data_IF_026000672258
#
_entry.id   IF_026000672258
#
_cell.length_a   1.000
_cell.length_b   1.000
_cell.length_c   1.000
_cell.angle_alpha   90.00
_cell.angle_beta   90.00
_cell.angle_gamma   90.00
#
_symmetry.space_group_name_H-M   'P 1'
#
loop_
_entity.id
_entity.type
_entity.pdbx_description
1 polymer ?
#
# COMPACT_ATOMS: atom_id res chain seq x y z
N UNK A 1 -21.86 -40.81 -18.32
CA UNK A 1 -21.19 -39.99 -19.11
C UNK A 1 -21.56 -37.91 -19.11
N UNK A 2 -20.43 -37.79 -18.55
CA UNK A 2 -18.98 -37.11 -18.80
C UNK A 2 -18.04 -36.77 -17.66
N UNK A 3 -17.43 -38.28 -16.76
CA UNK A 3 -16.79 -38.12 -16.36
C UNK A 3 -15.16 -38.00 -17.00
N UNK A 4 -14.59 -37.16 -16.23
CA UNK A 4 -13.19 -36.55 -16.29
C UNK A 4 -12.67 -36.18 -17.86
N UNK A 5 -11.77 -35.41 -17.93
CA UNK A 5 -10.58 -35.21 -18.54
C UNK A 5 -10.70 -33.73 -18.85
N UNK A 6 -9.75 -32.57 -18.27
CA UNK A 6 -8.28 -32.26 -18.27
C UNK A 6 -8.09 -31.44 -16.56
N UNK A 7 -6.58 -32.23 -16.23
CA UNK A 7 -5.71 -31.33 -15.42
C UNK A 7 -4.94 -30.46 -16.01
N UNK A 8 -4.17 -29.57 -14.69
CA UNK A 8 -2.95 -28.92 -14.77
C UNK A 8 -2.59 -28.02 -15.90
N UNK A 9 -2.07 -26.71 -14.76
CA UNK A 9 -1.02 -26.25 -15.38
C UNK A 9 -1.61 -24.48 -16.13
N UNK A 10 -2.08 -23.61 -15.88
CA UNK A 10 -1.43 -22.44 -16.03
C UNK A 10 -1.08 -21.67 -14.72
N UNK A 11 0.17 -21.16 -14.23
CA UNK A 11 1.07 -19.94 -13.86
C UNK A 11 -0.16 -18.86 -13.38
N UNK A 12 -0.26 -18.06 -11.93
CA UNK A 12 -0.64 -17.40 -10.91
C UNK A 12 -0.27 -15.93 -11.10
N UNK A 13 -0.02 -15.86 -12.60
CA UNK A 13 0.21 -14.11 -13.89
C UNK A 13 -1.33 -13.23 -13.99
N UNK A 14 -2.50 -14.14 -13.66
CA UNK A 14 -3.33 -13.34 -14.36
C UNK A 14 -4.59 -13.47 -13.14
N UNK A 15 -4.62 -13.39 -12.47
CA UNK A 15 -5.56 -13.23 -11.24
C UNK A 15 -6.14 -11.60 -11.48
N UNK A 16 -6.06 -10.38 -11.64
CA UNK A 16 -6.66 -9.25 -11.63
C UNK A 16 -7.53 -8.78 -12.69
N UNK A 17 -7.36 -9.73 -13.79
CA UNK A 17 -7.82 -9.01 -15.66
C UNK A 17 -8.58 -10.24 -15.69
N UNK A 18 -8.73 -11.09 -14.99
CA UNK A 18 -9.46 -12.45 -16.00
C UNK A 18 -10.89 -12.38 -15.48
N UNK A 19 -11.03 -12.08 -14.11
CA UNK A 19 -12.55 -12.19 -13.53
C UNK A 19 -13.18 -10.98 -13.54
N UNK A 20 -13.16 -10.49 -14.24
CA UNK A 20 -13.95 -9.08 -14.44
C UNK A 20 -14.41 -9.31 -16.22
N UNK A 21 -13.68 -10.02 -17.15
CA UNK A 21 -14.08 -10.49 -18.72
C UNK A 21 -15.31 -11.74 -17.84
N UNK A 22 -14.76 -12.81 -16.87
CA UNK A 22 -15.65 -13.72 -16.69
C UNK A 22 -16.90 -13.59 -16.04
N UNK A 23 -17.15 -12.19 -15.51
CA UNK A 23 -18.25 -11.56 -14.97
C UNK A 23 -18.88 -11.31 -16.30
N UNK A 24 -18.28 -10.73 -17.18
CA UNK A 24 -19.12 -9.39 -18.41
C UNK A 24 -19.93 -10.68 -18.72
N UNK A 25 -19.63 -11.84 -19.30
CA UNK A 25 -20.22 -12.52 -19.96
C UNK A 25 -21.60 -13.07 -19.21
N UNK A 26 -22.03 -12.59 -17.49
CA UNK A 26 -23.07 -13.16 -17.28
C UNK A 26 -23.93 -12.42 -16.99
N UNK A 27 -25.14 -12.64 -16.72
CA UNK A 27 -26.38 -11.77 -16.10
C UNK A 27 -26.08 -10.46 -15.38
N UNK A 28 -26.21 -9.24 -15.38
CA UNK A 28 -25.23 -7.65 -14.55
C UNK A 28 -25.61 -8.53 -13.25
N UNK A 29 -27.21 -9.11 -12.82
CA UNK A 29 -27.62 -9.39 -11.53
C UNK A 29 -26.29 -10.17 -11.01
N UNK A 30 -25.77 -11.60 -11.93
CA UNK A 30 -24.58 -12.30 -11.30
C UNK A 30 -23.31 -11.68 -10.91
N UNK A 31 -22.90 -10.61 -11.83
CA UNK A 31 -21.54 -9.76 -11.99
C UNK A 31 -21.77 -8.81 -10.21
N UNK A 32 -22.65 -8.41 -9.91
CA UNK A 32 -22.78 -7.42 -8.89
C UNK A 32 -22.74 -8.59 -7.91
N UNK A 33 -23.27 -9.62 -7.92
CA UNK A 33 -23.27 -10.49 -6.70
C UNK A 33 -22.12 -11.42 -6.35
N UNK A 34 -21.54 -11.29 -7.63
CA UNK A 34 -19.90 -11.39 -7.37
C UNK A 34 -19.08 -10.91 -6.68
N UNK A 35 -19.09 -9.67 -7.36
CA UNK A 35 -18.01 -8.31 -7.12
C UNK A 35 -18.47 -8.46 -5.40
N UNK A 36 -19.89 -7.92 -4.89
CA UNK A 36 -19.83 -8.27 -3.49
C UNK A 36 -19.58 -8.84 -2.73
N UNK A 37 -19.51 -10.44 -3.28
CA UNK A 37 -19.01 -11.55 -2.91
C UNK A 37 -17.27 -11.59 -2.62
N UNK A 38 -16.57 -11.04 -3.34
CA UNK A 38 -15.36 -10.91 -3.48
C UNK A 38 -15.19 -9.40 -2.43
N UNK A 39 -15.84 -8.63 -2.53
CA UNK A 39 -15.88 -7.07 -1.77
C UNK A 39 -15.85 -7.74 -0.30
N UNK A 40 -16.60 -8.74 0.11
CA UNK A 40 -17.09 -9.30 1.65
C UNK A 40 -16.22 -10.04 1.83
N UNK A 41 -15.79 -10.71 1.06
CA UNK A 41 -14.48 -11.80 1.63
C UNK A 41 -13.33 -11.25 2.21
N UNK A 42 -12.82 -10.28 1.13
CA UNK A 42 -11.85 -9.42 1.51
C UNK A 42 -12.01 -8.37 2.53
N UNK A 43 -13.14 -8.18 2.91
CA UNK A 43 -13.36 -7.34 4.37
C UNK A 43 -12.53 -8.07 5.06
N UNK A 44 -14.02 -9.05 5.13
CA UNK A 44 -14.03 -10.29 6.38
C UNK A 44 -12.60 -11.05 6.73
N UNK A 45 -12.09 -11.29 5.46
CA UNK A 45 -10.35 -11.76 5.42
C UNK A 45 -9.43 -10.52 5.83
N UNK A 46 -9.69 -9.42 5.59
CA UNK A 46 -8.71 -8.41 6.77
C UNK A 46 -8.83 -7.95 8.55
N UNK A 47 -10.75 -8.14 8.50
CA UNK A 47 -10.86 -7.98 10.02
C UNK A 47 -10.39 -9.47 10.69
N UNK A 48 -10.59 -10.87 10.08
CA UNK A 48 -9.53 -11.64 10.58
C UNK A 48 -8.40 -11.74 10.93
N UNK A 49 -7.81 -11.06 9.98
CA UNK A 49 -5.68 -10.79 10.37
C UNK A 49 -6.10 -9.97 11.08
N UNK A 50 -6.77 -8.53 11.24
CA UNK A 50 -6.47 -7.27 12.22
C UNK A 50 -6.47 -7.87 13.82
N UNK A 51 -7.39 -8.76 13.34
CA UNK A 51 -8.10 -9.69 15.16
C UNK A 51 -6.76 -10.08 16.07
N UNK A 52 -5.97 -11.09 14.80
CA UNK A 52 -4.22 -11.30 15.84
C UNK A 52 -2.94 -10.57 15.37
N UNK A 53 -3.65 -8.87 15.17
CA UNK A 53 -2.41 -7.72 15.47
C UNK A 53 -2.61 -7.89 16.51
N UNK A 54 -1.28 -7.69 16.84
CA UNK A 54 -0.68 -7.32 18.28
C UNK A 54 -0.06 -6.11 18.70
N UNK A 55 -0.37 -5.51 17.86
CA UNK A 55 0.52 -3.59 17.93
C UNK A 55 0.42 -3.19 17.45
N UNK A 56 0.20 -1.67 17.70
CA UNK A 56 -0.36 -0.22 17.52
C UNK A 56 -0.77 -0.04 15.73
N UNK A 57 0.27 -0.81 14.91
CA UNK A 57 -0.01 -0.15 13.53
C UNK A 57 0.02 -1.96 13.03
N UNK A 58 -0.57 -1.41 11.85
CA UNK A 58 -1.23 -2.53 10.92
C UNK A 58 0.42 -3.55 10.65
N UNK A 59 0.66 -4.40 10.49
CA UNK A 59 1.90 -4.92 10.25
C UNK A 59 2.81 -4.41 8.76
N UNK A 60 1.97 -4.36 7.97
CA UNK A 60 2.08 -3.76 6.40
C UNK A 60 2.58 -2.56 6.02
N UNK A 61 1.75 -1.70 7.46
CA UNK A 61 2.32 -0.03 7.57
C UNK A 61 3.35 -0.25 8.50
N UNK A 62 3.87 -0.78 9.68
CA UNK A 62 4.97 -1.15 10.54
C UNK A 62 5.97 -1.54 9.68
N UNK A 63 5.91 -2.36 8.90
CA UNK A 63 7.32 -2.94 8.16
C UNK A 63 6.98 -1.77 7.28
N UNK A 64 6.77 -1.18 6.53
CA UNK A 64 7.17 -0.25 5.35
C UNK A 64 7.87 1.33 6.18
N UNK A 65 6.90 1.48 7.59
CA UNK A 65 7.78 2.83 8.32
C UNK A 65 9.12 1.96 9.10
N UNK A 66 9.67 1.10 9.18
CA UNK A 66 10.72 0.32 9.54
C UNK A 66 11.78 0.37 8.74
N UNK A 67 11.39 0.27 7.26
CA UNK A 67 12.26 0.54 6.20
C UNK A 67 12.26 2.11 6.10
N UNK A 68 11.52 2.69 6.17
CA UNK A 68 11.47 4.41 5.74
C UNK A 68 12.55 4.82 7.27
N UNK A 69 12.44 4.43 8.21
CA UNK A 69 13.70 4.85 9.34
C UNK A 69 15.19 4.36 8.78
N UNK A 70 14.98 3.06 8.41
CA UNK A 70 16.34 2.93 7.68
C UNK A 70 16.58 3.76 6.52
N UNK A 71 16.05 3.72 5.34
CA UNK A 71 16.41 5.03 4.36
C UNK A 71 16.81 6.30 4.45
N UNK A 72 15.72 6.77 6.07
CA UNK A 72 16.38 7.99 6.75
C UNK A 72 17.44 8.29 7.28
N UNK A 73 18.23 7.24 7.65
CA UNK A 73 19.87 7.39 8.22
C UNK A 73 20.64 7.64 7.39
N UNK A 74 20.27 7.59 5.77
CA UNK A 74 20.97 7.57 4.71
C UNK A 74 20.46 9.57 4.26
N UNK A 75 19.99 10.47 5.21
CA UNK A 75 19.26 11.67 4.88
C UNK A 75 20.24 12.58 5.38
N UNK A 76 20.93 13.51 4.78
CA UNK A 76 21.16 14.63 5.45
C UNK A 76 20.31 15.95 5.78
N UNK A 77 20.31 16.48 7.01
CA UNK A 77 18.74 17.36 7.27
C UNK A 77 19.52 18.54 7.11
N UNK A 78 19.38 19.69 6.52
CA UNK A 78 19.64 21.19 7.12
C UNK A 78 18.13 22.06 6.96
N UNK A 79 18.01 22.61 8.46
CA UNK A 79 16.99 23.54 8.86
C UNK A 79 17.00 24.96 8.07
N UNK A 80 15.93 25.15 7.76
CA UNK A 80 15.63 26.64 7.25
C UNK A 80 14.75 27.37 8.36
N UNK A 81 14.23 26.60 9.56
CA UNK A 81 13.56 27.61 10.39
C UNK A 81 11.68 27.07 10.73
N UNK A 82 11.24 27.52 11.14
CA UNK A 82 9.89 27.18 11.20
C UNK A 82 8.66 25.95 10.84
N UNK A 83 9.67 24.67 10.96
CA UNK A 83 9.54 23.34 10.85
C UNK A 83 9.28 23.44 9.54
N UNK A 84 10.07 24.00 8.57
CA UNK A 84 10.72 23.36 7.28
C UNK A 84 12.77 23.29 7.10
N UNK A 85 12.52 22.17 6.53
CA UNK A 85 13.44 21.84 6.38
C UNK A 85 14.09 21.23 5.00
N UNK A 86 15.57 21.58 4.68
CA UNK A 86 15.88 20.61 3.21
C UNK A 86 16.68 19.30 3.70
N UNK A 87 16.01 18.51 2.99
CA UNK A 87 16.67 16.95 3.03
C UNK A 87 17.64 16.44 2.05
N UNK A 88 19.16 15.98 1.95
CA UNK A 88 19.39 15.86 0.77
C UNK A 88 19.56 14.08 1.32
N UNK A 89 19.35 13.91 -0.07
CA UNK A 89 18.77 12.36 -0.01
C UNK A 89 19.23 11.73 -1.38
N UNK A 90 20.65 11.05 -1.36
CA UNK A 90 21.21 10.35 -2.45
C UNK A 90 21.41 11.09 -3.05
N UNK A 91 21.70 11.76 -4.28
CA UNK A 91 21.80 12.69 -5.25
C UNK A 91 20.60 14.07 -5.63
N UNK A 92 18.97 13.92 -4.47
CA UNK A 92 18.23 14.72 -4.48
C UNK A 92 18.52 15.80 -3.66
N UNK A 93 17.75 16.20 -3.31
CA UNK A 93 17.48 17.77 -2.77
C UNK A 93 15.88 17.52 -2.21
N UNK A 94 15.01 17.54 -1.26
CA UNK A 94 13.96 17.57 -1.07
C UNK A 94 13.45 18.91 0.42
N UNK A 95 12.63 19.45 -0.33
CA UNK A 95 11.93 20.20 0.95
C UNK A 95 10.81 19.76 1.87
N UNK A 96 10.92 19.39 3.50
CA UNK A 96 9.86 18.68 3.87
C UNK A 96 9.23 20.21 5.02
N UNK A 97 8.19 20.40 4.92
CA UNK A 97 7.50 21.04 5.41
C UNK A 97 6.56 20.20 6.59
N UNK A 98 7.25 20.38 8.15
CA UNK A 98 6.24 19.24 9.25
C UNK A 98 5.27 20.04 9.65
N UNK A 99 4.46 21.52 9.23
CA UNK A 99 3.51 22.13 9.73
C UNK A 99 2.45 21.98 8.65
N UNK A 100 2.62 21.67 7.74
CA UNK A 100 2.06 21.11 6.27
C UNK A 100 1.93 19.58 6.46
N UNK A 101 2.72 18.81 6.87
CA UNK A 101 2.73 17.54 6.74
C UNK A 101 3.16 17.07 5.64
N UNK A 102 4.14 17.50 4.75
CA UNK A 102 4.35 17.52 3.49
C UNK A 102 5.74 16.90 2.84
N UNK A 103 5.79 16.85 2.12
CA UNK A 103 7.28 16.87 1.38
C UNK A 103 6.97 16.72 -0.11
N UNK A 104 8.27 17.37 -0.63
CA UNK A 104 8.23 17.82 -2.90
C UNK A 104 8.30 16.00 -2.87
N UNK A 105 8.67 15.12 -2.20
CA UNK A 105 8.27 13.17 -2.70
C UNK A 105 7.02 13.23 -3.01
N UNK A 106 6.24 13.87 -2.59
CA UNK A 106 4.35 14.08 -2.79
C UNK A 106 4.00 12.68 -1.86
N UNK A 107 4.41 11.85 -1.35
CA UNK A 107 4.39 10.41 -0.72
C UNK A 107 3.86 10.96 0.43
N UNK A 108 4.33 11.43 1.48
CA UNK A 108 3.28 11.95 2.70
C UNK A 108 1.77 12.41 2.39
N UNK A 109 1.53 13.11 1.72
CA UNK A 109 0.29 13.56 1.34
C UNK A 109 -0.40 12.45 0.43
N UNK A 110 0.39 11.75 -0.27
CA UNK A 110 -0.43 10.64 -1.43
C UNK A 110 -0.95 9.94 -0.39
N UNK A 111 0.01 9.22 1.00
CA UNK A 111 -0.38 8.02 1.67
C UNK A 111 -0.87 7.98 2.92
N UNK A 112 -0.72 9.32 3.62
CA UNK A 112 -0.73 9.60 4.92
C UNK A 112 0.24 9.77 5.64
N UNK A 113 1.32 9.08 5.23
CA UNK A 113 2.43 8.09 6.27
C UNK A 113 3.64 8.88 6.16
N UNK A 114 4.45 9.60 6.87
CA UNK A 114 5.41 10.24 6.82
C UNK A 114 6.92 9.05 5.84
N UNK A 115 7.39 9.92 4.53
CA UNK A 115 8.31 9.48 3.91
C UNK A 115 9.53 9.46 4.28
N UNK A 116 10.64 8.87 4.23
CA UNK A 116 11.56 8.72 5.03
C UNK A 116 12.61 10.00 5.20
N UNK A 117 12.26 10.94 4.07
CA UNK A 117 12.67 12.34 3.85
C UNK A 117 11.79 13.07 5.35
N UNK A 118 10.74 13.14 5.52
CA UNK A 118 9.88 13.68 6.79
C UNK A 118 10.74 12.86 8.03
N UNK A 119 10.98 11.64 8.32
CA UNK A 119 11.45 10.96 8.90
C UNK A 119 12.68 11.20 9.38
N UNK A 120 13.44 11.78 8.45
CA UNK A 120 14.75 12.29 8.85
C UNK A 120 14.75 14.00 9.81
N UNK A 121 13.84 14.06 9.64
CA UNK A 121 13.50 15.63 10.25
C UNK A 121 12.47 15.60 11.55
N UNK A 122 12.22 14.73 11.73
CA UNK A 122 11.66 14.14 13.57
C UNK A 122 12.79 13.88 14.43
#
# INVERSE_FOLDING_TARGET
NWSQEHGSKHSLTHFAGSSILDAREMPIKSMLDQIMWKLTNRIVGKQREAEKWTGRLCPKIQKKLDKYVEWAKNCRVQEYGQGVFKVFSLNNTYIVDLNMLSCECKRWVLSGVPCHHAIACF
#
